data_IF_523116907432
#
_entry.id   IF_523116907432
#
_cell.length_a   1.000
_cell.length_b   1.000
_cell.length_c   1.000
_cell.angle_alpha   90.00
_cell.angle_beta   90.00
_cell.angle_gamma   90.00
#
_symmetry.space_group_name_H-M   'P 1'
#
loop_
_entity.id
_entity.type
_entity.pdbx_description
1 polymer ?
#
# COMPACT_ATOMS: atom_id res chain seq x y z
N UNK A 1 3.35 -7.09 -18.25
CA UNK A 1 4.24 -5.92 -18.99
C UNK A 1 5.53 -6.78 -19.51
N UNK A 2 5.84 -7.10 -19.05
CA UNK A 2 7.52 -8.34 -19.74
C UNK A 2 6.50 -8.80 -21.11
N UNK A 3 5.30 -9.63 -21.00
CA UNK A 3 5.34 -10.06 -22.57
C UNK A 3 4.58 -9.18 -23.55
N UNK A 4 3.89 -8.39 -22.69
CA UNK A 4 3.47 -7.32 -23.57
C UNK A 4 4.80 -6.16 -24.67
N UNK A 5 5.76 -5.64 -23.91
CA UNK A 5 6.84 -5.38 -24.42
C UNK A 5 8.19 -6.43 -24.78
N UNK A 6 7.65 -7.95 -24.96
CA UNK A 6 9.18 -8.30 -25.37
C UNK A 6 10.23 -8.62 -24.68
N UNK A 7 10.03 -7.83 -23.30
CA UNK A 7 11.54 -7.86 -22.26
C UNK A 7 11.44 -8.69 -21.12
N UNK A 8 12.25 -9.20 -20.77
CA UNK A 8 12.37 -9.87 -19.68
C UNK A 8 12.50 -9.40 -18.43
N UNK A 9 11.67 -10.00 -17.46
CA UNK A 9 11.06 -9.38 -16.17
C UNK A 9 11.73 -8.61 -15.49
N UNK A 10 13.37 -8.91 -15.63
CA UNK A 10 14.13 -8.03 -14.84
C UNK A 10 14.91 -7.04 -15.74
N UNK A 11 14.73 -6.37 -17.19
CA UNK A 11 14.59 -5.87 -17.92
C UNK A 11 13.56 -4.81 -17.73
N UNK A 12 12.51 -5.03 -17.64
CA UNK A 12 11.19 -4.56 -17.20
C UNK A 12 11.71 -4.13 -16.06
N UNK A 13 11.78 -4.28 -14.54
CA UNK A 13 11.58 -4.00 -13.44
C UNK A 13 12.84 -2.54 -13.33
N UNK A 14 14.42 -3.01 -14.16
CA UNK A 14 15.11 -2.04 -14.17
C UNK A 14 14.56 -0.76 -14.62
N UNK A 15 13.98 -0.91 -16.07
CA UNK A 15 13.03 0.09 -16.57
C UNK A 15 12.14 0.58 -16.11
N UNK A 16 11.42 0.71 -15.21
CA UNK A 16 10.58 1.08 -14.15
C UNK A 16 10.92 1.39 -13.07
N UNK A 17 12.42 1.11 -12.32
CA UNK A 17 13.00 1.92 -11.34
C UNK A 17 13.72 2.88 -11.89
N UNK A 18 14.22 2.74 -13.20
CA UNK A 18 14.76 4.21 -13.75
C UNK A 18 14.06 5.37 -13.85
N UNK A 19 12.29 5.01 -14.46
CA UNK A 19 11.43 5.87 -14.35
C UNK A 19 10.74 6.27 -13.18
N UNK A 20 11.34 5.80 -12.20
CA UNK A 20 10.66 6.09 -10.89
C UNK A 20 9.47 4.85 -10.02
N UNK A 21 8.80 4.24 -11.37
CA UNK A 21 7.57 3.37 -10.90
C UNK A 21 8.61 1.91 -10.44
N UNK A 22 8.51 2.53 -9.00
CA UNK A 22 9.01 1.10 -8.32
C UNK A 22 8.04 0.87 -6.83
N UNK A 23 8.27 -0.24 -6.10
CA UNK A 23 6.99 -0.33 -4.73
C UNK A 23 8.18 0.93 -3.88
N UNK A 24 7.33 1.23 -3.34
CA UNK A 24 8.15 2.51 -2.27
C UNK A 24 6.86 2.73 -1.04
N UNK A 25 7.40 2.67 0.19
CA UNK A 25 6.23 3.26 1.42
C UNK A 25 6.08 4.24 1.27
N UNK A 26 4.89 4.69 1.74
CA UNK A 26 4.21 6.19 1.58
C UNK A 26 4.69 6.65 2.85
N UNK A 27 4.91 7.77 2.46
CA UNK A 27 5.56 9.12 3.81
C UNK A 27 4.31 9.39 4.58
N UNK A 28 3.48 8.16 4.94
CA UNK A 28 2.60 8.71 5.99
C UNK A 28 3.02 8.39 7.32
N UNK A 29 3.13 9.39 8.42
CA UNK A 29 3.40 9.36 10.04
C UNK A 29 2.56 8.29 10.68
N UNK A 30 3.22 7.71 11.57
CA UNK A 30 3.11 6.96 12.63
C UNK A 30 1.55 7.71 13.37
N UNK A 31 1.68 8.58 13.65
CA UNK A 31 0.26 9.65 13.75
C UNK A 31 -0.61 9.77 13.27
N UNK A 32 -0.24 9.57 12.14
CA UNK A 32 -1.79 9.61 10.86
C UNK A 32 -2.11 8.65 11.06
N UNK A 33 -1.75 7.27 10.73
CA UNK A 33 -2.00 5.85 10.68
C UNK A 33 -2.71 5.68 12.35
N UNK A 34 -2.59 6.17 13.48
CA UNK A 34 -2.57 6.08 15.18
C UNK A 34 -4.84 6.67 14.68
N UNK A 35 -4.46 7.76 14.25
CA UNK A 35 -5.75 8.55 13.97
C UNK A 35 -6.24 7.69 12.62
N UNK A 36 -6.14 7.06 11.62
CA UNK A 36 -6.92 6.52 11.20
C UNK A 36 -7.29 5.14 12.15
N UNK A 37 -6.74 4.56 12.97
CA UNK A 37 -7.30 3.10 13.56
C UNK A 37 -8.04 3.86 14.74
N UNK A 38 -7.81 5.24 15.54
CA UNK A 38 -9.09 5.67 16.10
C UNK A 38 -10.37 6.26 15.82
N UNK A 39 -10.18 6.34 14.27
CA UNK A 39 -11.24 6.67 13.43
C UNK A 39 -12.23 5.68 13.28
N UNK A 40 -11.55 4.74 12.64
CA UNK A 40 -12.40 3.59 12.34
C UNK A 40 -12.56 3.19 13.44
N UNK A 41 -12.02 3.07 14.72
CA UNK A 41 -12.47 2.09 15.86
C UNK A 41 -13.99 3.10 16.64
N UNK A 42 -13.77 4.23 16.15
CA UNK A 42 -14.81 5.02 16.73
C UNK A 42 -15.87 4.70 16.42
N UNK A 43 -16.04 4.24 15.02
CA UNK A 43 -17.09 3.77 14.39
C UNK A 43 -17.28 2.37 14.41
N UNK A 44 -16.49 1.35 14.41
CA UNK A 44 -16.26 -0.02 15.55
C UNK A 44 -15.41 -0.71 15.73
N UNK A 45 -15.74 -0.24 17.17
CA UNK A 45 -15.07 -0.32 18.42
C UNK A 45 -14.60 -1.94 19.05
N UNK A 46 -15.40 -3.08 18.54
CA UNK A 46 -15.29 -4.39 18.38
C UNK A 46 -14.44 -4.70 17.54
N UNK A 47 -13.68 -4.09 16.19
CA UNK A 47 -13.33 -4.73 15.22
C UNK A 47 -11.89 -5.22 15.56
N UNK A 48 -11.40 -6.00 15.15
CA UNK A 48 -10.24 -6.51 15.26
C UNK A 48 -9.25 -6.51 14.39
N UNK A 49 -8.04 -6.37 14.44
CA UNK A 49 -6.84 -6.00 13.42
C UNK A 49 -7.17 -6.28 12.18
N UNK A 50 -7.66 -7.46 11.84
CA UNK A 50 -8.11 -7.60 10.44
C UNK A 50 -8.58 -7.09 9.51
N UNK A 51 -9.95 -6.21 10.12
CA UNK A 51 -10.63 -5.09 9.25
C UNK A 51 -10.38 -3.54 9.57
N UNK A 52 -9.42 -3.53 10.57
CA UNK A 52 -8.07 -2.51 10.15
C UNK A 52 -7.72 -2.03 9.33
N UNK A 53 -6.68 -3.56 8.72
CA UNK A 53 -6.06 -3.89 7.74
C UNK A 53 -6.72 -3.76 6.08
N UNK A 54 -7.98 -4.46 6.51
CA UNK A 54 -9.31 -4.40 5.12
C UNK A 54 -9.51 -3.25 4.83
N UNK A 55 -9.31 -1.91 5.80
CA UNK A 55 -9.58 -0.79 5.59
C UNK A 55 -8.84 0.12 5.14
N UNK A 56 -7.34 0.06 5.52
CA UNK A 56 -6.41 0.63 4.69
C UNK A 56 -6.05 -0.19 3.63
N UNK A 57 -6.17 -0.89 3.18
CA UNK A 57 -6.38 -1.53 1.55
C UNK A 57 -8.11 -1.08 0.96
N UNK A 58 -8.66 -0.94 1.23
CA UNK A 58 -10.19 0.01 0.94
C UNK A 58 -9.46 1.40 0.56
N UNK A 59 -8.60 2.21 1.26
CA UNK A 59 -7.96 3.42 1.37
C UNK A 59 -6.65 3.77 0.32
N UNK A 60 -6.77 2.49 -0.14
CA UNK A 60 -5.10 2.31 -1.32
C UNK A 60 -3.88 1.92 -0.56
N UNK A 61 -4.05 1.76 1.00
CA UNK A 61 -2.77 1.75 1.83
C UNK A 61 -2.59 0.42 1.96
N UNK A 62 -1.55 -0.33 1.59
CA UNK A 62 -1.38 -1.91 2.05
C UNK A 62 -0.30 -1.69 2.69
N UNK A 63 -0.55 -2.69 4.02
CA UNK A 63 0.39 -2.29 5.40
C UNK A 63 1.16 -3.92 5.00
N UNK A 64 2.53 -4.01 4.98
CA UNK A 64 3.53 -4.96 4.94
C UNK A 64 3.78 -5.49 6.39
#
# INVERSE_FOLDING_TARGET
LSELLGMHRNVVSKQLRLHGVYQRFSDISDNDIDRLVQLYKKHRPSSGLRYVIGFFKSHGLRVQ
#
